data_IF_132819451551
#
_entry.id   IF_132819451551
#
_cell.length_a   1.000
_cell.length_b   1.000
_cell.length_c   1.000
_cell.angle_alpha   90.00
_cell.angle_beta   90.00
_cell.angle_gamma   90.00
#
_symmetry.space_group_name_H-M   'P 1'
#
loop_
_entity.id
_entity.type
_entity.pdbx_description
1 polymer ?
#
# COMPACT_ATOMS: atom_id res chain seq x y z
N UNK A 1 27.53 4.17 -11.35
CA UNK A 1 26.11 5.03 -11.56
C UNK A 1 24.82 4.35 -10.57
N UNK A 2 25.51 4.21 -8.92
CA UNK A 2 24.64 3.43 -7.90
C UNK A 2 23.61 3.98 -6.99
N UNK A 3 24.05 5.39 -6.65
CA UNK A 3 23.43 6.31 -5.56
C UNK A 3 21.96 6.77 -6.28
N UNK A 4 21.94 7.07 -7.53
CA UNK A 4 20.96 7.85 -7.85
C UNK A 4 19.69 7.31 -7.41
N UNK A 5 19.33 5.57 -7.26
CA UNK A 5 18.01 5.27 -7.28
C UNK A 5 18.12 5.51 -5.37
N UNK A 6 18.98 5.63 -5.01
CA UNK A 6 19.08 5.73 -3.35
C UNK A 6 19.10 6.99 -3.05
N UNK A 7 19.31 7.98 -3.00
CA UNK A 7 19.04 9.26 -3.45
C UNK A 7 17.66 9.86 -3.36
N UNK A 8 17.43 9.05 -4.63
CA UNK A 8 15.51 9.46 -5.31
C UNK A 8 15.16 8.90 -4.04
N UNK A 9 15.23 7.53 -3.83
CA UNK A 9 14.02 7.11 -2.82
C UNK A 9 13.99 8.26 -1.31
N UNK A 10 15.28 8.42 -0.68
CA UNK A 10 15.48 9.07 0.18
C UNK A 10 14.85 10.56 -0.04
N UNK A 11 14.91 10.96 -1.18
CA UNK A 11 14.12 12.25 -1.42
C UNK A 11 12.72 12.47 -1.62
N UNK A 12 12.11 11.53 -2.32
CA UNK A 12 10.85 11.12 -2.10
C UNK A 12 9.94 10.76 -1.20
N UNK A 13 10.49 9.78 -0.08
CA UNK A 13 10.41 9.51 1.40
C UNK A 13 9.78 10.77 1.92
N UNK A 14 11.32 11.86 2.16
CA UNK A 14 11.27 13.07 2.70
C UNK A 14 9.96 14.00 2.38
N UNK A 15 9.81 14.15 1.02
CA UNK A 15 9.09 14.99 0.54
C UNK A 15 7.49 14.03 0.90
N UNK A 16 7.10 12.56 1.36
CA UNK A 16 5.88 12.18 1.15
C UNK A 16 5.87 12.26 2.57
N UNK A 17 6.57 12.28 3.25
CA UNK A 17 6.42 12.42 4.91
C UNK A 17 6.25 13.90 4.88
N UNK A 18 6.82 14.50 4.52
CA UNK A 18 6.28 16.17 4.87
C UNK A 18 4.85 16.30 4.30
N UNK A 19 3.96 16.00 3.28
CA UNK A 19 2.61 15.52 2.60
C UNK A 19 2.18 15.56 3.53
N UNK A 20 2.89 13.86 4.03
CA UNK A 20 1.88 13.09 4.81
C UNK A 20 1.24 13.86 6.09
N UNK A 21 2.62 14.45 6.99
CA UNK A 21 2.48 15.25 7.97
C UNK A 21 1.16 16.52 7.84
N UNK A 22 1.40 17.27 6.90
CA UNK A 22 0.67 18.43 6.50
C UNK A 22 -0.93 18.17 6.53
N UNK A 23 -1.11 16.99 5.36
CA UNK A 23 -2.24 16.20 5.00
C UNK A 23 -3.02 15.57 6.07
N UNK A 24 -2.70 15.51 7.10
CA UNK A 24 -3.20 14.19 8.18
C UNK A 24 -4.42 12.64 7.74
N UNK A 25 -3.93 12.63 6.66
CA UNK A 25 -4.62 12.43 5.44
C UNK A 25 -4.68 10.46 6.31
N UNK A 26 -5.64 10.02 6.30
CA UNK A 26 -6.69 8.96 6.52
C UNK A 26 -7.59 8.02 5.87
N UNK A 27 -6.72 7.04 4.86
CA UNK A 27 -7.26 6.23 3.87
C UNK A 27 -9.09 5.61 4.43
N UNK A 28 -9.04 5.02 6.14
CA UNK A 28 -9.87 4.59 6.91
C UNK A 28 -10.61 5.70 7.35
N UNK A 29 -10.07 6.83 7.58
CA UNK A 29 -10.80 7.57 7.95
C UNK A 29 -12.16 8.52 7.03
N UNK A 30 -11.34 8.56 6.10
CA UNK A 30 -12.75 9.22 4.90
C UNK A 30 -13.37 8.76 4.57
N UNK A 31 -13.46 7.35 4.73
CA UNK A 31 -15.03 6.95 4.65
C UNK A 31 -15.89 6.88 6.02
N UNK A 32 -15.28 7.13 6.63
CA UNK A 32 -16.01 7.13 8.27
C UNK A 32 -16.51 8.50 8.35
N UNK A 33 -15.80 9.47 7.77
CA UNK A 33 -15.83 10.73 8.48
C UNK A 33 -17.41 11.32 7.12
N UNK A 34 -16.76 11.02 5.86
CA UNK A 34 -17.98 11.28 4.92
C UNK A 34 -19.60 10.00 5.17
N UNK A 35 -19.75 9.58 6.02
CA UNK A 35 -20.70 8.63 6.37
C UNK A 35 -20.97 9.57 7.57
N UNK A 36 -20.39 9.49 8.73
CA UNK A 36 -20.88 10.31 10.10
C UNK A 36 -21.15 12.15 9.91
N UNK A 37 -20.08 12.28 9.44
CA UNK A 37 -20.55 13.90 9.15
C UNK A 37 -20.30 14.41 8.13
N UNK A 38 -20.27 14.02 7.13
CA UNK A 38 -20.74 14.33 5.47
C UNK A 38 -19.67 15.49 5.34
N UNK A 39 -18.73 15.22 5.81
CA UNK A 39 -17.16 15.89 5.22
C UNK A 39 -16.08 14.95 4.15
N UNK A 40 -16.44 16.05 2.98
CA UNK A 40 -15.65 15.51 1.67
C UNK A 40 -14.50 15.81 1.47
N UNK A 41 -14.04 16.69 2.27
CA UNK A 41 -12.27 16.62 2.44
C UNK A 41 -11.01 15.24 2.56
N UNK A 42 -11.48 14.99 3.25
CA UNK A 42 -10.57 13.21 3.69
C UNK A 42 -10.70 12.66 1.83
N UNK A 43 -12.29 12.28 1.70
CA UNK A 43 -12.15 11.27 0.55
C UNK A 43 -11.96 12.19 -0.81
N UNK A 44 -11.83 13.52 -0.89
CA UNK A 44 -11.10 13.86 -1.98
C UNK A 44 -9.97 13.64 -2.45
N UNK A 45 -9.51 13.62 -1.17
CA UNK A 45 -7.98 13.16 -1.09
C UNK A 45 -7.52 11.53 -1.24
N UNK A 46 -8.41 10.72 -0.56
CA UNK A 46 -8.58 9.66 -1.41
C UNK A 46 -8.36 9.29 -2.51
N UNK A 47 -9.73 9.94 -3.22
CA UNK A 47 -9.60 9.97 -5.13
C UNK A 47 -8.47 10.60 -5.71
N UNK A 48 -8.21 11.29 -4.99
CA UNK A 48 -6.89 12.52 -5.82
C UNK A 48 -5.70 11.35 -5.64
N UNK A 49 -5.49 10.69 -4.70
CA UNK A 49 -4.31 9.64 -4.59
C UNK A 49 -4.01 8.49 -5.43
N UNK A 50 -5.72 7.96 -5.52
CA UNK A 50 -6.25 7.11 -6.51
C UNK A 50 -6.04 7.56 -7.79
N UNK A 51 -6.33 8.59 -8.30
CA UNK A 51 -6.26 9.21 -9.44
C UNK A 51 -4.70 9.33 -10.03
N UNK A 52 -4.21 9.85 -9.22
CA UNK A 52 -2.67 10.78 -9.27
C UNK A 52 -1.82 9.18 -9.70
N UNK A 53 -2.24 8.35 -8.77
CA UNK A 53 -1.46 6.56 -8.92
C UNK A 53 -1.79 6.37 -10.49
N UNK A 54 -2.43 6.03 -10.75
CA UNK A 54 -3.41 6.22 -12.00
C UNK A 54 -2.61 6.85 -13.44
N UNK A 55 -3.18 8.22 -12.95
CA UNK A 55 -2.03 9.29 -14.38
C UNK A 55 -0.62 9.07 -14.27
N UNK A 56 -0.10 8.86 -13.09
CA UNK A 56 1.50 8.70 -13.00
C UNK A 56 1.99 7.51 -13.67
N UNK A 57 1.25 6.16 -13.24
CA UNK A 57 1.72 4.85 -14.06
C UNK A 57 1.66 4.85 -15.63
N UNK A 58 0.32 6.03 -16.06
CA UNK A 58 0.24 5.92 -17.06
C UNK A 58 1.33 6.24 -17.99
N UNK A 59 1.67 8.16 -17.18
CA UNK A 59 2.81 8.76 -17.97
C UNK A 59 3.88 7.86 -18.03
N UNK A 60 4.38 7.22 -16.86
CA UNK A 60 5.71 5.81 -16.90
C UNK A 60 5.34 5.15 -17.78
N UNK A 61 4.41 4.14 -18.58
CA UNK A 61 4.14 3.90 -19.36
C UNK A 61 4.45 4.57 -20.54
N UNK A 62 3.89 5.41 -21.09
CA UNK A 62 4.45 6.26 -22.12
C UNK A 62 5.74 6.76 -23.02
N UNK A 63 6.73 7.01 -21.35
CA UNK A 63 7.77 7.05 -21.06
C UNK A 63 8.63 5.95 -21.25
N UNK A 64 8.28 4.71 -21.39
CA UNK A 64 8.55 3.46 -22.03
C UNK A 64 9.22 3.06 -20.65
N UNK A 65 9.68 3.48 -19.53
CA UNK A 65 9.93 2.94 -18.14
C UNK A 65 9.55 1.46 -17.02
N UNK A 66 8.13 1.74 -17.95
CA UNK A 66 7.12 1.06 -17.36
C UNK A 66 6.15 0.20 -18.52
N UNK A 67 6.79 -1.09 -18.90
CA UNK A 67 6.25 -1.55 -19.73
C UNK A 67 5.20 -2.62 -19.66
N UNK A 68 4.64 -2.66 -18.51
CA UNK A 68 3.78 -3.25 -17.64
C UNK A 68 1.86 -2.95 -17.43
N UNK A 69 2.02 -1.40 -17.83
CA UNK A 69 0.48 -0.90 -17.00
C UNK A 69 0.01 -0.41 -18.63
N UNK A 70 -1.14 -0.64 -18.66
CA UNK A 70 -2.43 -1.28 -17.47
C UNK A 70 -2.07 -3.10 -17.71
N UNK A 71 -1.76 -3.42 -16.30
CA UNK A 71 -1.73 -4.57 -16.62
C UNK A 71 -2.65 -5.56 -17.02
N UNK A 72 -4.27 -4.69 -16.96
CA UNK A 72 -5.52 -5.54 -17.35
C UNK A 72 -5.64 -5.99 -18.62
N UNK A 73 -5.22 -4.81 -19.63
CA UNK A 73 -5.28 -4.53 -20.88
C UNK A 73 -4.02 -5.22 -21.82
N UNK A 74 -2.39 -5.74 -20.99
CA UNK A 74 -1.99 -6.68 -21.43
C UNK A 74 -2.23 -8.04 -21.21
N UNK A 75 -2.06 -8.36 -19.93
CA UNK A 75 -1.88 -10.25 -19.26
C UNK A 75 -3.42 -10.32 -18.88
N UNK A 76 -4.50 -9.56 -19.18
CA UNK A 76 -6.03 -10.15 -18.68
C UNK A 76 -6.24 -10.34 -17.50
N UNK A 77 -7.15 -10.92 -16.59
CA UNK A 77 -7.24 -11.01 -14.98
C UNK A 77 -6.25 -12.38 -14.51
N UNK A 78 -4.84 -11.82 -14.50
CA UNK A 78 -3.71 -12.99 -14.21
C UNK A 78 -2.31 -11.45 -13.45
N UNK A 79 -2.95 -11.92 -12.02
CA UNK A 79 -1.63 -12.10 -11.11
C UNK A 79 -1.10 -9.90 -11.09
N UNK A 80 -1.05 -9.66 -10.22
CA UNK A 80 -0.44 -8.05 -10.48
C UNK A 80 1.05 -8.39 -10.30
N UNK A 81 1.90 -7.65 -11.60
CA UNK A 81 3.30 -7.91 -11.55
C UNK A 81 4.00 -7.97 -10.21
N UNK A 82 4.85 -7.92 -9.42
CA UNK A 82 5.71 -7.56 -8.58
C UNK A 82 4.75 -8.23 -7.17
N UNK A 83 3.30 -8.63 -7.51
CA UNK A 83 2.74 -9.49 -5.91
C UNK A 83 3.32 -11.15 -5.50
N UNK A 84 3.61 -11.45 -4.58
CA UNK A 84 4.56 -12.48 -3.71
C UNK A 84 4.05 -13.50 -4.26
N UNK A 85 2.61 -13.72 -4.34
CA UNK A 85 2.09 -15.02 -4.80
C UNK A 85 1.60 -14.84 -6.06
N UNK A 86 2.09 -13.92 -6.87
CA UNK A 86 2.24 -13.46 -8.17
C UNK A 86 2.26 -14.77 -9.63
N UNK A 87 3.02 -15.97 -9.13
CA UNK A 87 3.37 -16.85 -9.61
C UNK A 87 2.30 -18.06 -9.77
N UNK A 88 1.36 -18.01 -8.90
CA UNK A 88 0.76 -19.03 -8.53
C UNK A 88 -0.59 -19.56 -8.84
N UNK A 89 -0.74 -18.34 -9.52
CA UNK A 89 -2.26 -17.80 -10.69
C UNK A 89 -3.25 -17.44 -9.55
N UNK A 90 -4.97 -16.85 -10.70
CA UNK A 90 -5.55 -15.84 -10.35
C UNK A 90 -6.00 -16.58 -8.72
N UNK A 91 -6.46 -17.65 -8.80
CA UNK A 91 -6.86 -18.26 -7.49
C UNK A 91 -6.47 -17.90 -6.17
N UNK A 92 -4.87 -17.96 -6.44
CA UNK A 92 -4.17 -18.03 -4.79
C UNK A 92 -4.37 -16.43 -4.19
N UNK A 93 -4.13 -15.25 -5.52
CA UNK A 93 -4.01 -14.35 -5.46
C UNK A 93 -5.06 -13.77 -4.52
N UNK A 94 -6.62 -14.07 -4.99
CA UNK A 94 -7.59 -13.63 -4.75
C UNK A 94 -8.00 -14.38 -3.45
N UNK A 95 -7.66 -15.09 -2.79
CA UNK A 95 -7.63 -15.95 -1.83
C UNK A 95 -6.87 -14.86 -1.01
N UNK A 96 -5.57 -14.81 -1.02
CA UNK A 96 -4.28 -14.27 0.08
C UNK A 96 -5.01 -12.55 0.03
N UNK A 97 -5.48 -12.19 -0.99
CA UNK A 97 -5.95 -10.27 -1.27
C UNK A 97 -7.44 -10.72 -0.27
N UNK A 98 -8.05 -11.03 0.00
CA UNK A 98 -9.01 -11.07 0.66
C UNK A 98 -9.32 -11.23 2.00
N UNK A 99 -8.39 -12.34 2.07
CA UNK A 99 -7.94 -12.82 3.82
C UNK A 99 -7.19 -11.45 4.16
N UNK A 100 -5.54 -11.10 3.26
CA UNK A 100 -4.61 -10.34 4.43
C UNK A 100 -5.42 -8.67 4.10
N UNK A 101 -6.49 -8.63 3.37
CA UNK A 101 -7.20 -7.16 2.83
C UNK A 101 -7.85 -7.05 4.26
N UNK A 102 -8.96 -7.99 4.54
CA UNK A 102 -9.74 -7.96 5.49
C UNK A 102 -9.20 -8.35 7.01
N UNK A 103 -7.77 -8.83 7.07
CA UNK A 103 -7.21 -8.59 8.08
C UNK A 103 -6.79 -7.14 8.42
N UNK A 104 -5.98 -6.76 7.71
CA UNK A 104 -5.65 -5.80 7.64
C UNK A 104 -6.32 -4.35 7.92
N UNK A 105 -7.48 -4.76 7.46
CA UNK A 105 -8.56 -3.78 7.63
C UNK A 105 -8.79 -3.70 8.85
N UNK A 106 -8.87 -4.93 10.09
CA UNK A 106 -9.82 -5.26 11.15
C UNK A 106 -8.65 -4.81 12.15
N UNK A 107 -7.50 -5.07 12.20
CA UNK A 107 -6.25 -4.49 12.51
C UNK A 107 -6.04 -3.18 12.68
N UNK A 108 -6.00 -2.44 11.34
CA UNK A 108 -6.27 -0.93 11.02
C UNK A 108 -7.03 -0.20 12.11
N UNK A 109 -8.19 -0.74 11.97
CA UNK A 109 -9.12 -0.29 12.91
C UNK A 109 -8.55 -0.09 14.72
N UNK A 110 -8.28 -1.35 14.71
CA UNK A 110 -8.55 -1.07 16.25
C UNK A 110 -7.20 -0.79 16.57
N UNK A 111 -6.41 -0.52 15.83
CA UNK A 111 -5.07 1.03 16.08
C UNK A 111 -5.77 2.15 16.19
N UNK A 112 -5.99 2.21 15.70
CA UNK A 112 -7.24 3.65 15.22
C UNK A 112 -6.57 4.35 14.29
N UNK A 113 -5.61 3.74 12.87
CA UNK A 113 -5.05 4.16 12.20
C UNK A 113 -5.08 3.55 10.46
N UNK A 114 -4.75 4.02 9.71
CA UNK A 114 -4.58 3.19 8.26
C UNK A 114 -2.76 3.29 8.18
N UNK A 115 -2.17 2.02 7.53
CA UNK A 115 -0.77 2.07 7.78
C UNK A 115 0.18 2.94 7.38
N UNK A 116 -0.66 3.84 6.49
CA UNK A 116 0.42 4.96 5.94
C UNK A 116 0.12 6.33 7.79
N UNK A 117 -1.03 6.30 8.05
CA UNK A 117 -0.96 7.24 9.21
C UNK A 117 -0.05 7.14 10.28
N UNK A 118 -0.18 5.47 10.71
CA UNK A 118 0.77 5.43 11.40
C UNK A 118 2.28 5.13 11.62
N UNK A 119 3.12 5.54 9.66
CA UNK A 119 3.97 5.90 9.27
C UNK A 119 4.62 7.41 9.82
N UNK A 120 3.02 7.94 9.46
CA UNK A 120 3.51 9.66 10.03
C UNK A 120 3.41 9.89 11.22
N UNK A 121 2.84 9.48 11.89
CA UNK A 121 2.62 9.46 13.37
C UNK A 121 3.71 8.89 14.18
N UNK A 122 4.75 7.86 13.47
CA UNK A 122 5.72 7.65 14.25
C UNK A 122 6.76 8.41 13.95
N UNK A 123 6.72 9.56 13.17
CA UNK A 123 7.70 10.27 12.99
C UNK A 123 6.98 11.76 13.65
N UNK A 124 6.16 11.61 14.33
CA UNK A 124 5.87 13.12 15.15
C UNK A 124 6.15 12.11 16.75
N UNK A 125 6.43 10.98 16.77
CA UNK A 125 6.69 10.70 18.03
C UNK A 125 6.28 9.99 18.90
N UNK A 126 4.86 9.94 18.27
CA UNK A 126 3.92 8.71 18.88
C UNK A 126 4.84 7.47 19.32
N UNK A 127 5.03 6.76 20.27
CA UNK A 127 5.49 5.36 20.67
C UNK A 127 4.05 3.94 20.14
N UNK A 128 3.06 4.72 20.13
CA UNK A 128 1.89 3.24 19.96
C UNK A 128 2.11 2.87 18.54
N UNK A 129 2.21 4.14 17.36
CA UNK A 129 2.55 4.02 16.38
C UNK A 129 3.54 3.54 15.56
N UNK A 130 4.51 4.14 16.43
CA UNK A 130 6.21 3.10 16.65
C UNK A 130 6.27 1.66 16.59
N UNK A 131 5.60 1.36 17.18
CA UNK A 131 5.41 -0.29 17.88
C UNK A 131 4.11 -1.16 16.37
N UNK A 132 3.09 -0.24 16.35
CA UNK A 132 2.91 -0.52 14.98
C UNK A 132 3.90 -0.87 13.84
N UNK A 133 4.27 0.28 13.70
CA UNK A 133 5.27 0.14 12.05
C UNK A 133 6.75 -0.97 12.50
N UNK A 134 6.79 -0.99 13.76
CA UNK A 134 8.08 -2.21 13.99
C UNK A 134 6.95 -3.39 13.89
N UNK A 135 5.83 -3.47 14.44
CA UNK A 135 5.22 -5.05 14.02
C UNK A 135 4.37 -5.25 12.75
N UNK A 136 4.43 -4.33 11.87
CA UNK A 136 4.48 -4.58 9.96
C UNK A 136 5.38 -5.01 9.38
N UNK A 137 6.81 -4.32 9.97
CA UNK A 137 7.98 -4.80 9.44
C UNK A 137 8.28 -6.30 9.95
N UNK A 138 8.36 -6.54 10.82
CA UNK A 138 8.46 -7.99 11.29
C UNK A 138 7.29 -8.88 10.55
N UNK A 139 6.60 -8.39 10.50
CA UNK A 139 5.07 -9.54 9.68
C UNK A 139 5.25 -9.80 8.67
N UNK A 140 5.80 -8.85 7.52
CA UNK A 140 6.34 -8.40 6.47
C UNK A 140 7.21 -9.23 6.07
N UNK A 141 8.50 -9.59 6.99
CA UNK A 141 9.44 -10.64 6.83
C UNK A 141 9.00 -11.66 7.41
N UNK A 142 8.12 -11.97 8.08
CA UNK A 142 7.01 -12.86 8.29
C UNK A 142 6.59 -14.26 7.23
N UNK A 143 5.94 -13.32 6.55
CA UNK A 143 4.90 -13.57 5.31
C UNK A 143 6.00 -13.63 4.74
N UNK A 144 7.05 -13.44 4.05
CA UNK A 144 7.68 -13.39 2.89
C UNK A 144 8.23 -15.12 2.69
N UNK A 145 9.11 -15.37 4.62
CA UNK A 145 10.20 -16.35 4.75
C UNK A 145 9.00 -17.51 4.94
N UNK A 146 7.51 -17.74 5.46
CA UNK A 146 6.34 -19.25 5.87
C UNK A 146 5.63 -18.71 5.31
N UNK A 147 5.06 -17.82 5.08
CA UNK A 147 3.42 -17.98 4.52
C UNK A 147 3.47 -18.04 3.23
N UNK A 148 4.50 -17.41 2.35
CA UNK A 148 4.36 -17.46 0.75
C UNK A 148 4.88 -19.26 0.48
N UNK A 149 6.16 -19.41 1.15
CA UNK A 149 6.34 -20.96 0.03
C UNK A 149 5.23 -22.36 0.79
N UNK A 150 4.73 -21.47 1.99
CA UNK A 150 3.71 -22.95 2.34
C UNK A 150 2.23 -22.62 1.77
N UNK A 151 1.81 -21.55 1.39
CA UNK A 151 0.62 -21.10 0.10
C UNK A 151 1.42 -21.72 -1.35
N UNK A 152 2.29 -21.52 -1.56
CA UNK A 152 3.18 -22.07 -2.49
C UNK A 152 2.84 -24.10 -2.61
N UNK A 153 3.06 -24.33 -1.53
CA UNK A 153 2.76 -26.07 -1.05
C UNK A 153 1.45 -26.59 -0.97
N UNK A 154 0.32 -25.14 -0.53
CA UNK A 154 -1.02 -25.65 -0.68
C UNK A 154 -1.66 -25.89 -1.83
N UNK A 155 -1.26 -24.83 -2.59
CA UNK A 155 -1.72 -24.14 -4.21
C UNK A 155 -0.93 -25.00 -5.09
N UNK A 156 0.54 -25.45 -5.08
CA UNK A 156 1.14 -26.49 -6.29
C UNK A 156 0.17 -27.68 -6.56
#
# INVERSE_FOLDING_TARGET
MSYVPAIATLAFGILLGYLGQRSSMCFCGGIRDYYLMKDTWLVKGLFGFVGGALIGSIIFNVIGMLPLFPWIATKGLTAIGGDAAGSLGFGAHFIVTIIGGFGVGFLSVIQGGCPFRNYVMAGEGNQTAMAYVVGLAVGAIVFHQWVLPFVGSILA
#
